data_IF_575931650749
#
_entry.id   IF_575931650749
#
_cell.length_a   1.000
_cell.length_b   1.000
_cell.length_c   1.000
_cell.angle_alpha   90.00
_cell.angle_beta   90.00
_cell.angle_gamma   90.00
#
_symmetry.space_group_name_H-M   'P 1'
#
loop_
_entity.id
_entity.type
_entity.pdbx_description
1 polymer ?
#
# COMPACT_ATOMS: atom_id res chain seq x y z
N UNK A 1 21.63 -2.16 -22.40
CA UNK A 1 20.63 -1.98 -21.62
C UNK A 1 20.74 -0.35 -21.11
N UNK A 2 19.51 0.22 -21.07
CA UNK A 2 19.73 1.55 -21.14
C UNK A 2 19.49 1.69 -19.66
N UNK A 3 19.82 2.45 -19.09
CA UNK A 3 20.01 2.27 -17.51
C UNK A 3 19.43 3.79 -17.46
N UNK A 4 18.29 3.85 -16.67
CA UNK A 4 17.50 5.02 -16.29
C UNK A 4 17.98 5.73 -15.12
N UNK A 5 18.56 5.30 -14.16
CA UNK A 5 19.27 5.70 -13.33
C UNK A 5 20.79 5.78 -12.92
N UNK A 6 21.60 6.86 -13.30
CA UNK A 6 22.88 6.96 -13.30
C UNK A 6 23.24 7.70 -11.91
N UNK A 7 24.31 7.06 -11.70
CA UNK A 7 25.04 8.47 -10.18
C UNK A 7 25.53 9.47 -11.40
N UNK A 8 25.63 10.66 -10.20
CA UNK A 8 26.13 12.14 -10.73
C UNK A 8 27.20 12.32 -9.93
N UNK A 9 27.37 12.15 -8.92
CA UNK A 9 28.74 11.90 -7.89
C UNK A 9 30.05 11.89 -9.20
N UNK A 10 31.24 12.51 -8.87
CA UNK A 10 32.13 12.63 -9.38
C UNK A 10 32.79 11.20 -9.47
N UNK A 11 33.10 10.80 -8.59
CA UNK A 11 33.54 9.26 -8.26
C UNK A 11 33.23 8.00 -9.37
N UNK A 12 31.50 8.25 -9.30
CA UNK A 12 30.78 7.48 -9.75
C UNK A 12 30.00 7.89 -11.23
N UNK A 13 29.95 9.07 -11.63
CA UNK A 13 29.30 9.26 -12.77
C UNK A 13 29.65 8.19 -13.91
N UNK A 14 27.80 8.54 -14.19
CA UNK A 14 27.50 7.64 -15.26
C UNK A 14 27.27 5.74 -14.85
N UNK A 15 27.85 5.70 -13.96
CA UNK A 15 27.52 4.45 -13.45
C UNK A 15 26.15 4.13 -12.92
N UNK A 16 25.00 3.14 -12.87
CA UNK A 16 24.03 2.76 -12.50
C UNK A 16 23.48 2.99 -11.24
N UNK A 17 22.80 2.77 -10.38
CA UNK A 17 22.48 3.47 -8.98
C UNK A 17 22.12 2.00 -8.88
N UNK A 18 22.46 1.51 -7.77
CA UNK A 18 22.42 0.42 -7.11
C UNK A 18 20.32 0.22 -6.67
N UNK A 19 20.30 -0.64 -6.63
CA UNK A 19 18.82 -0.90 -5.93
C UNK A 19 18.78 -0.23 -4.67
N UNK A 20 19.48 -0.79 -4.14
CA UNK A 20 19.70 -0.20 -2.41
C UNK A 20 19.62 1.31 -2.32
N UNK A 21 20.62 2.11 -3.00
CA UNK A 21 20.15 3.16 -3.30
C UNK A 21 18.83 4.00 -3.50
N UNK A 22 18.52 2.92 -4.70
CA UNK A 22 17.06 4.06 -4.70
C UNK A 22 15.67 3.68 -3.68
N UNK A 23 16.03 2.35 -3.06
CA UNK A 23 14.98 2.15 -1.82
C UNK A 23 15.47 3.19 -0.59
N UNK A 24 16.85 3.80 -0.94
CA UNK A 24 17.24 4.73 0.28
C UNK A 24 16.59 6.17 0.13
N UNK A 25 16.21 6.14 -1.00
CA UNK A 25 16.04 7.45 -1.38
C UNK A 25 14.53 7.18 -1.04
N UNK A 26 13.98 6.36 -1.43
CA UNK A 26 12.42 6.70 -1.83
C UNK A 26 11.92 6.74 -0.28
N UNK A 27 12.71 5.65 0.83
CA UNK A 27 12.24 5.75 2.34
C UNK A 27 12.35 7.29 3.07
N UNK A 28 13.54 7.71 2.34
CA UNK A 28 14.62 9.02 3.42
C UNK A 28 13.11 10.17 2.35
N UNK A 29 12.42 10.31 1.23
CA UNK A 29 11.28 10.99 1.28
C UNK A 29 10.60 10.80 2.01
N UNK A 30 9.96 9.63 2.11
CA UNK A 30 8.89 9.08 2.68
C UNK A 30 9.02 9.53 4.26
N UNK A 31 9.69 9.90 4.79
CA UNK A 31 10.08 9.92 6.02
C UNK A 31 10.16 11.89 6.50
N UNK A 32 11.16 12.37 5.31
CA UNK A 32 10.52 13.65 4.84
C UNK A 32 9.31 14.45 5.01
N UNK A 33 8.62 13.78 4.45
CA UNK A 33 6.97 13.76 4.61
C UNK A 33 6.50 13.99 5.67
N UNK A 34 6.79 12.91 6.21
CA UNK A 34 6.39 12.57 7.61
C UNK A 34 7.00 13.86 8.46
N UNK A 35 7.89 14.14 8.77
CA UNK A 35 8.77 15.43 9.61
C UNK A 35 8.28 16.20 9.12
N UNK A 36 7.84 16.99 7.90
CA UNK A 36 7.27 17.97 7.10
C UNK A 36 5.90 18.06 7.81
N UNK A 37 4.92 16.92 7.96
CA UNK A 37 3.84 16.72 8.37
C UNK A 37 3.95 17.00 10.09
N UNK A 38 4.29 16.65 10.85
CA UNK A 38 4.34 17.20 12.30
C UNK A 38 3.84 15.38 12.47
N UNK A 39 3.64 14.38 11.82
CA UNK A 39 3.43 13.56 12.25
C UNK A 39 4.26 12.13 12.54
N UNK A 40 3.87 11.13 13.85
CA UNK A 40 4.74 10.08 13.81
C UNK A 40 5.34 9.58 12.67
N UNK A 41 6.58 9.36 12.32
CA UNK A 41 7.07 8.07 10.86
C UNK A 41 6.63 6.70 11.14
N UNK A 42 6.09 6.10 10.33
CA UNK A 42 5.24 4.44 10.41
C UNK A 42 6.84 4.15 9.38
N UNK A 43 7.02 2.70 9.71
CA UNK A 43 8.18 1.82 9.21
C UNK A 43 7.26 1.43 7.97
N UNK A 44 7.90 2.33 7.21
CA UNK A 44 8.12 1.97 5.72
C UNK A 44 9.31 1.85 5.10
N UNK A 45 9.16 1.16 3.83
CA UNK A 45 10.22 0.64 3.00
C UNK A 45 9.92 0.73 1.38
N UNK A 46 10.96 0.68 0.57
CA UNK A 46 10.48 1.03 -0.84
C UNK A 46 9.22 0.21 -1.19
N UNK A 47 9.13 -1.27 -0.68
CA UNK A 47 8.25 -1.96 -1.07
C UNK A 47 6.75 -1.25 -0.76
N UNK A 48 6.53 -0.89 0.18
CA UNK A 48 5.36 -0.44 0.74
C UNK A 48 4.86 0.92 0.08
N UNK A 49 5.57 1.47 -0.34
CA UNK A 49 5.28 2.20 -1.53
C UNK A 49 3.99 1.41 -2.37
N UNK A 50 4.86 0.13 -3.41
CA UNK A 50 4.09 -0.07 -4.54
C UNK A 50 2.52 -0.90 -3.61
N UNK A 51 2.74 -1.34 -2.25
CA UNK A 51 1.82 -2.00 -1.51
C UNK A 51 0.30 -0.97 -1.75
N UNK A 52 0.92 0.23 -1.14
CA UNK A 52 -0.03 1.35 -0.64
C UNK A 52 -0.95 1.88 -2.31
N UNK A 53 0.12 1.81 -3.12
CA UNK A 53 -0.36 2.21 -4.50
C UNK A 53 -1.23 1.56 -5.05
N UNK A 54 -1.43 0.00 -4.92
CA UNK A 54 -1.83 -1.33 -5.65
C UNK A 54 -3.33 -0.89 -4.51
N UNK A 55 -2.82 -1.01 -3.41
CA UNK A 55 -4.38 -0.81 -2.43
C UNK A 55 -5.51 0.33 -2.83
N UNK A 56 -4.26 1.54 -2.81
CA UNK A 56 -5.30 2.53 -3.33
C UNK A 56 -6.17 2.47 -4.81
N UNK A 57 -5.49 1.97 -5.92
CA UNK A 57 -5.80 1.73 -7.32
C UNK A 57 -6.87 0.56 -6.93
N UNK A 58 -7.54 0.02 -6.03
CA UNK A 58 -8.18 -1.79 -5.72
C UNK A 58 -9.33 -0.46 -4.62
N UNK A 59 -9.21 0.02 -4.80
CA UNK A 59 -10.58 0.79 -3.22
C UNK A 59 -10.64 2.09 -4.58
N UNK A 60 -10.28 2.48 -5.98
CA UNK A 60 -10.73 3.30 -6.54
C UNK A 60 -11.74 2.59 -7.55
N UNK A 61 -11.56 0.88 -7.13
CA UNK A 61 -12.55 0.15 -8.27
C UNK A 61 -11.84 0.02 -9.73
N UNK A 62 -10.63 0.19 -9.50
CA UNK A 62 -9.73 -0.07 -11.00
C UNK A 62 -9.96 -1.61 -10.33
N UNK A 63 -9.96 -2.53 -12.38
CA UNK A 63 -10.25 -3.68 -12.28
C UNK A 63 -8.67 -4.67 -12.12
N UNK A 64 -9.08 -5.75 -11.36
CA UNK A 64 -8.00 -6.32 -10.30
C UNK A 64 -6.73 -6.65 -11.21
N UNK A 65 -7.20 -7.46 -12.46
CA UNK A 65 -6.57 -7.64 -13.74
C UNK A 65 -5.28 -6.21 -14.01
N UNK A 66 -5.99 -5.44 -14.32
CA UNK A 66 -5.15 -3.93 -14.78
C UNK A 66 -4.57 -3.74 -13.36
N UNK A 67 -4.79 -3.84 -12.06
CA UNK A 67 -3.49 -3.32 -11.29
C UNK A 67 -2.25 -4.50 -11.27
N UNK A 68 -2.90 -5.79 -11.66
CA UNK A 68 -1.81 -6.91 -11.39
C UNK A 68 -0.92 -6.79 -13.30
N UNK A 69 -1.19 -6.33 -13.83
CA UNK A 69 -0.28 -5.93 -15.17
C UNK A 69 0.24 -4.60 -14.81
N UNK A 70 -0.36 -3.65 -14.35
CA UNK A 70 0.42 -2.56 -14.27
C UNK A 70 1.62 -2.37 -12.79
N UNK A 71 1.16 -3.28 -11.81
CA UNK A 71 2.26 -3.97 -11.03
C UNK A 71 2.89 -5.20 -11.64
N UNK A 72 3.23 -5.58 -12.66
CA UNK A 72 3.98 -6.81 -13.05
C UNK A 72 3.82 -8.15 -12.26
N UNK A 73 3.09 -8.26 -11.96
CA UNK A 73 2.52 -9.62 -10.70
C UNK A 73 2.22 -10.41 -11.77
N UNK A 74 2.19 -11.54 -11.76
CA UNK A 74 2.37 -13.08 -12.74
C UNK A 74 0.84 -13.64 -12.05
N UNK A 75 0.36 -12.88 -11.07
CA UNK A 75 -1.22 -13.73 -10.50
C UNK A 75 -1.53 -12.58 -9.71
N UNK A 76 -3.26 -12.71 -9.65
CA UNK A 76 -3.85 -12.23 -8.41
C UNK A 76 -3.91 -12.62 -6.85
N UNK A 77 -3.22 -13.70 -6.63
CA UNK A 77 -2.95 -14.34 -5.50
C UNK A 77 -1.93 -13.55 -4.55
N UNK A 78 -1.03 -13.31 -5.42
CA UNK A 78 0.10 -12.41 -5.04
C UNK A 78 -0.32 -11.14 -4.52
N UNK A 79 -1.51 -10.75 -5.34
CA UNK A 79 -2.03 -9.19 -4.47
C UNK A 79 -3.15 -9.77 -3.78
N UNK A 80 -3.86 -10.72 -3.69
CA UNK A 80 -4.97 -10.75 -2.28
C UNK A 80 -4.15 -11.21 -0.75
N UNK A 81 -2.94 -12.06 -0.84
CA UNK A 81 -2.02 -12.49 0.17
C UNK A 81 -1.81 -11.13 0.84
N UNK A 82 -1.13 -10.03 0.02
CA UNK A 82 -0.25 -9.06 0.42
C UNK A 82 -0.97 -7.48 0.63
N UNK A 83 -2.01 -6.87 -0.34
CA UNK A 83 -2.50 -5.90 -0.62
C UNK A 83 -4.30 -5.45 -0.42
N UNK A 84 -4.93 -6.93 -0.14
CA UNK A 84 -6.11 -7.06 0.07
C UNK A 84 -6.82 -6.05 1.56
N UNK A 85 -5.60 -6.53 2.62
CA UNK A 85 -6.03 -6.16 4.16
C UNK A 85 -7.44 -5.17 4.48
N UNK A 86 -7.48 -4.19 3.63
CA UNK A 86 -8.15 -3.00 4.19
C UNK A 86 -9.47 -3.26 3.58
N UNK A 87 -10.09 -4.49 2.78
CA UNK A 87 -11.28 -4.24 2.52
C UNK A 87 -11.67 -5.61 3.37
N UNK A 88 -10.88 -6.24 4.10
CA UNK A 88 -11.47 -7.47 4.80
C UNK A 88 -11.52 -6.83 6.75
N UNK A 89 -11.00 -5.97 6.71
CA UNK A 89 -11.29 -5.30 7.92
C UNK A 89 -12.18 -4.18 7.85
N UNK A 90 -12.59 -3.68 6.65
CA UNK A 90 -14.09 -3.11 6.88
C UNK A 90 -14.57 -3.71 6.83
N UNK A 91 -15.04 -4.97 5.78
CA UNK A 91 -16.01 -5.88 5.97
C UNK A 91 -16.33 -6.30 7.46
N UNK A 92 -15.88 -6.94 8.43
CA UNK A 92 -15.42 -7.15 9.74
C UNK A 92 -15.94 -6.52 10.50
N UNK A 93 -15.95 -4.79 10.40
CA UNK A 93 -16.32 -3.61 11.07
C UNK A 93 -17.99 -3.71 10.60
N UNK A 94 -18.34 -3.84 9.43
CA UNK A 94 -19.62 -3.56 8.92
C UNK A 94 -20.28 -4.60 9.41
N UNK A 95 -20.05 -6.04 9.18
CA UNK A 95 -20.20 -7.50 9.88
C UNK A 95 -20.76 -7.11 11.41
N UNK A 96 -19.78 -6.95 12.13
CA UNK A 96 -19.74 -6.34 13.56
C UNK A 96 -20.63 -5.68 13.73
N UNK A 97 -20.98 -4.12 13.04
CA UNK A 97 -21.75 -3.65 13.55
C UNK A 97 -23.57 -3.44 12.71
N UNK A 98 -23.37 -4.65 12.09
CA UNK A 98 -24.77 -5.38 11.11
C UNK A 98 -25.16 -6.24 12.77
N UNK A 99 -24.24 -7.07 13.16
CA UNK A 99 -24.86 -8.29 14.32
C UNK A 99 -24.84 -7.48 15.47
N UNK A 100 -24.58 -6.38 16.04
CA UNK A 100 -24.69 -5.89 17.16
C UNK A 100 -26.35 -5.16 17.08
N UNK A 101 -26.27 -4.53 15.81
CA UNK A 101 -27.69 -4.32 15.60
C UNK A 101 -29.04 -4.66 15.36
N UNK A 102 -28.56 -6.04 14.78
CA UNK A 102 -29.72 -7.27 14.84
C UNK A 102 -30.26 -7.51 16.45
N UNK A 103 -29.17 -7.84 17.16
CA UNK A 103 -29.10 -8.04 18.76
C UNK A 103 -30.00 -6.97 19.35
N UNK A 104 -29.86 -5.50 19.23
CA UNK A 104 -30.47 -4.60 19.97
C UNK A 104 -32.22 -4.80 19.27
N UNK A 105 -32.36 -4.94 18.25
CA UNK A 105 -33.70 -4.80 17.63
C UNK A 105 -34.26 -6.54 18.09
N UNK A 106 -33.88 -7.08 18.46
CA UNK A 106 -34.00 -8.10 18.88
C UNK A 106 -34.53 -7.94 20.51
N UNK A 107 -34.19 -7.36 21.02
CA UNK A 107 -34.47 -6.76 22.58
C UNK A 107 -36.00 -6.44 23.25
N UNK A 108 -37.07 -6.27 22.07
CA UNK A 108 -37.52 -5.25 22.50
C UNK A 108 -38.80 -7.07 22.57
N UNK A 109 -39.51 -7.40 23.71
CA UNK A 109 -40.39 -7.76 23.97
C UNK A 109 -41.21 -7.52 25.56
N UNK A 110 -42.30 -6.34 25.28
CA UNK A 110 -43.21 -6.11 25.91
C UNK A 110 -44.27 -4.88 25.32
N UNK A 111 -45.61 -5.51 24.79
CA UNK A 111 -46.55 -4.29 24.88
C UNK A 111 -47.55 -5.66 24.89
#
# INVERSE_FOLDING_TARGET
>A
STQLFIAVADQMKGLPVSSQRISSWITSCIRTCYDLAGVPTMHTTAHSTRAQASSSAFLAHIPIQDICRAATWSSVHTFASHYAIVQHSRDDDAFGSAVLNSAVSQSDPAS
#
